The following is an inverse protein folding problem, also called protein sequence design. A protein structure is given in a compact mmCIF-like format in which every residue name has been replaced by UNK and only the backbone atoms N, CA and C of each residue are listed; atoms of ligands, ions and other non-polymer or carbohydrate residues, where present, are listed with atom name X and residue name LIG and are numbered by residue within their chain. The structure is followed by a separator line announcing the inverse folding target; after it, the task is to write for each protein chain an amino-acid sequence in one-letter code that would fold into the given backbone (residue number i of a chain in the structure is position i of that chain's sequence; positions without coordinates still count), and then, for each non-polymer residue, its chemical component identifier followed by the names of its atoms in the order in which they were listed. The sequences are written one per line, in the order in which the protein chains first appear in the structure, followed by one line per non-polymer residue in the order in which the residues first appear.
data_IF_692372568850
#
_entry.id   IF_692372568850
#
_cell.length_a   1.000
_cell.length_b   1.000
_cell.length_c   1.000
_cell.angle_alpha   90.00
_cell.angle_beta   90.00
_cell.angle_gamma   90.00
#
_symmetry.space_group_name_H-M   'P 1'
#
loop_
_entity.id
_entity.type
_entity.pdbx_description
1 polymer ?
#
# COMPACT_ATOMS: atom_id res chain seq x y z
N UNK A 1 35.51 18.80 -22.25
CA UNK A 1 34.18 17.15 -21.95
C UNK A 1 33.91 17.33 -20.70
N UNK A 2 32.92 17.98 -20.63
CA UNK A 2 31.87 17.93 -19.50
C UNK A 2 31.84 16.21 -19.19
N UNK A 3 31.17 15.55 -18.13
CA UNK A 3 30.68 14.13 -17.85
C UNK A 3 29.45 14.82 -17.56
N UNK A 4 28.60 14.60 -18.48
CA UNK A 4 27.01 14.40 -18.79
C UNK A 4 26.58 14.32 -17.42
N UNK A 5 25.93 15.15 -16.53
CA UNK A 5 25.25 14.81 -15.08
C UNK A 5 24.62 13.27 -15.02
N UNK A 6 24.88 12.20 -14.45
CA UNK A 6 24.01 11.15 -14.10
C UNK A 6 22.71 11.48 -13.95
N UNK A 7 21.78 10.90 -14.37
CA UNK A 7 20.46 10.79 -14.37
C UNK A 7 19.87 11.20 -12.56
N UNK A 8 18.78 12.18 -13.06
CA UNK A 8 18.15 12.53 -11.74
C UNK A 8 18.07 11.09 -11.10
N UNK A 9 18.60 10.33 -10.37
CA UNK A 9 18.08 9.10 -9.86
C UNK A 9 16.79 9.68 -8.90
N UNK A 10 15.39 9.17 -9.31
CA UNK A 10 14.07 9.30 -8.87
C UNK A 10 13.89 8.17 -7.96
N UNK A 11 13.56 8.34 -6.64
CA UNK A 11 13.41 7.50 -5.68
C UNK A 11 11.93 8.01 -5.04
N UNK A 12 11.53 6.52 -4.24
CA UNK A 12 10.15 6.87 -3.60
C UNK A 12 10.46 6.75 -1.63
N UNK A 13 10.70 7.78 -1.22
CA UNK A 13 10.29 7.46 0.39
C UNK A 13 9.82 6.49 0.62
N UNK A 14 10.52 5.25 1.42
CA UNK A 14 9.54 4.50 1.66
C UNK A 14 9.97 3.93 3.29
N UNK A 15 8.65 3.73 4.25
CA UNK A 15 8.92 3.33 5.32
C UNK A 15 8.70 2.33 5.84
N UNK A 16 9.39 1.25 5.71
CA UNK A 16 9.06 0.27 6.61
C UNK A 16 8.73 -0.20 7.73
N UNK A 17 7.60 -0.76 8.54
CA UNK A 17 7.10 -0.73 9.65
C UNK A 17 7.32 -2.47 10.41
N UNK A 18 8.42 -2.25 10.91
CA UNK A 18 8.54 -3.68 11.83
C UNK A 18 8.78 -3.35 13.06
N UNK A 19 8.56 -4.82 13.75
CA UNK A 19 9.20 -4.45 15.39
C UNK A 19 10.43 -5.63 15.57
N UNK A 20 11.17 -4.77 16.45
CA UNK A 20 12.67 -5.64 16.46
C UNK A 20 12.51 -6.61 17.11
N UNK A 21 11.37 -7.45 17.71
CA UNK A 21 12.00 -8.53 18.15
C UNK A 21 11.53 -9.85 17.10
N UNK A 22 10.81 -8.99 15.93
CA UNK A 22 10.48 -9.63 14.76
C UNK A 22 11.56 -10.18 13.63
N UNK A 23 12.73 -10.59 13.59
CA UNK A 23 13.74 -10.81 13.24
C UNK A 23 13.85 -11.30 11.63
N UNK A 24 13.22 -12.28 11.86
CA UNK A 24 12.17 -12.91 10.75
C UNK A 24 11.68 -12.40 9.13
N UNK A 25 11.01 -11.55 9.83
CA UNK A 25 9.73 -10.51 9.14
C UNK A 25 11.11 -9.35 8.44
N UNK A 26 11.65 -8.80 8.92
CA UNK A 26 12.67 -8.11 8.95
C UNK A 26 13.36 -8.69 7.84
N UNK A 27 14.16 -9.85 8.00
CA UNK A 27 14.88 -10.61 7.05
C UNK A 27 14.29 -10.53 5.60
N UNK A 28 12.82 -11.21 5.97
CA UNK A 28 11.66 -11.11 4.79
C UNK A 28 11.91 -10.39 3.77
N UNK A 29 11.41 -8.61 4.64
CA UNK A 29 10.67 -7.85 4.12
C UNK A 29 12.66 -6.69 3.47
N UNK A 30 13.28 -7.04 4.04
CA UNK A 30 14.73 -6.68 3.60
C UNK A 30 15.08 -7.64 1.97
N UNK A 31 14.98 -8.64 2.22
CA UNK A 31 14.55 -9.56 0.48
C UNK A 31 14.33 -8.93 -0.16
N UNK A 32 12.63 -8.48 0.06
CA UNK A 32 11.93 -8.20 -0.66
C UNK A 32 12.62 -6.30 -1.63
N UNK A 33 12.91 -5.69 -0.89
CA UNK A 33 13.56 -4.18 -1.08
C UNK A 33 14.73 -4.36 -2.07
N UNK A 34 15.35 -5.79 -1.84
CA UNK A 34 17.15 -6.16 -2.48
C UNK A 34 16.78 -5.68 -3.81
N UNK A 35 17.75 -4.75 -4.54
CA UNK A 35 17.82 -4.19 -5.62
C UNK A 35 16.60 -3.50 -6.21
N UNK A 36 15.81 -3.32 -5.29
CA UNK A 36 14.83 -2.42 -6.22
C UNK A 36 15.09 -0.78 -5.78
N UNK A 37 15.83 -0.09 -6.73
CA UNK A 37 16.41 0.85 -6.42
C UNK A 37 15.86 2.16 -6.52
N UNK A 38 14.89 2.30 -7.12
CA UNK A 38 13.58 2.99 -6.86
C UNK A 38 13.32 3.46 -5.78
N UNK A 39 12.87 2.92 -4.33
CA UNK A 39 12.84 2.57 -2.89
C UNK A 39 13.92 3.34 -2.29
N UNK A 40 13.77 4.64 -1.55
CA UNK A 40 14.72 5.09 -0.69
C UNK A 40 14.10 4.18 0.61
N UNK A 41 14.54 2.81 0.95
CA UNK A 41 13.92 2.40 2.11
C UNK A 41 15.04 2.83 3.44
N UNK A 42 13.74 3.36 4.53
CA UNK A 42 13.77 3.63 6.07
C UNK A 42 12.94 3.02 6.68
N UNK A 43 13.94 1.69 7.40
CA UNK A 43 12.59 1.09 8.44
C UNK A 43 12.73 1.71 9.83
N UNK A 44 11.18 1.63 10.54
CA UNK A 44 10.71 2.29 11.18
C UNK A 44 10.71 1.24 12.24
N UNK A 45 11.19 1.15 13.56
CA UNK A 45 10.62 0.22 14.89
C UNK A 45 9.12 0.75 15.22
N UNK A 46 8.24 0.04 14.67
CA UNK A 46 6.95 -0.17 15.08
C UNK A 46 6.90 0.28 16.33
N UNK A 47 5.69 1.27 16.32
CA UNK A 47 5.00 1.87 18.14
C UNK A 47 4.49 0.87 19.05
N UNK A 48 4.86 0.42 19.89
CA UNK A 48 4.23 -0.88 20.71
C UNK A 48 2.92 -0.20 21.54
N UNK A 49 1.96 -1.22 21.43
CA UNK A 49 0.92 -0.89 22.40
C UNK A 49 0.19 -2.50 22.40
N UNK A 50 -0.85 -2.15 23.40
CA UNK A 50 -1.08 -3.47 24.12
C UNK A 50 -1.91 -4.13 22.97
N UNK A 51 -2.37 -2.81 22.06
CA UNK A 51 -3.70 -3.26 20.93
C UNK A 51 -2.67 -2.80 19.72
N UNK A 52 -2.74 -3.91 19.02
CA UNK A 52 -1.74 -4.15 17.56
C UNK A 52 -2.15 -3.09 16.66
N UNK A 53 -3.44 -2.96 16.42
CA UNK A 53 -4.14 -1.94 16.03
C UNK A 53 -3.69 -0.25 16.18
N UNK A 54 -3.72 0.37 17.73
CA UNK A 54 -3.05 1.15 17.90
C UNK A 54 -1.53 1.42 17.61
N UNK A 55 -0.83 0.18 17.88
CA UNK A 55 0.47 0.57 17.45
C UNK A 55 0.73 0.52 15.94
N UNK A 56 0.30 -0.05 15.08
CA UNK A 56 0.27 0.22 13.78
C UNK A 56 -0.30 1.69 13.30
N UNK A 57 -1.53 2.30 13.77
CA UNK A 57 -1.66 3.46 13.24
C UNK A 57 -0.43 4.01 13.76
N UNK A 58 0.21 4.32 15.32
CA UNK A 58 0.75 5.08 15.85
C UNK A 58 2.16 5.34 15.30
N UNK A 59 2.10 4.37 14.36
CA UNK A 59 3.85 4.38 13.76
C UNK A 59 3.33 4.99 12.55
N UNK A 60 2.53 4.46 11.65
CA UNK A 60 1.44 5.58 10.86
C UNK A 60 1.78 6.72 11.14
N UNK A 61 1.54 7.34 12.03
CA UNK A 61 1.48 8.94 12.68
C UNK A 61 3.02 9.21 12.70
N UNK A 62 3.74 8.59 13.03
CA UNK A 62 5.16 8.68 13.11
C UNK A 62 5.52 8.99 11.62
N UNK A 63 5.33 8.00 10.82
CA UNK A 63 5.85 8.60 9.53
C UNK A 63 5.53 9.35 8.91
N UNK A 64 4.16 9.96 8.98
CA UNK A 64 3.53 10.66 8.39
C UNK A 64 3.99 12.24 9.05
N UNK A 65 4.39 12.31 10.16
CA UNK A 65 5.61 13.49 10.47
C UNK A 65 6.62 13.24 10.22
N UNK A 66 7.43 12.39 9.75
CA UNK A 66 9.04 12.29 9.23
C UNK A 66 8.70 12.80 7.83
N UNK A 67 7.66 12.49 7.15
CA UNK A 67 7.48 12.66 6.13
C UNK A 67 7.24 14.65 5.77
N UNK A 68 6.62 14.80 6.96
CA UNK A 68 6.09 16.09 6.54
C UNK A 68 7.55 16.94 6.86
N UNK A 69 8.30 16.38 7.96
CA UNK A 69 9.67 17.22 7.88
C UNK A 69 10.57 16.74 7.20
N UNK A 70 10.03 15.56 6.50
CA UNK A 70 11.39 15.73 4.87
C UNK A 70 10.86 16.88 3.76
N UNK A 71 9.52 17.04 3.95
CA UNK A 71 8.62 17.96 3.37
C UNK A 71 8.60 16.75 1.61
N UNK A 72 8.45 15.99 1.99
CA UNK A 72 7.55 14.96 1.15
C UNK A 72 6.50 14.92 0.52
N UNK A 73 6.21 15.12 -0.78
CA UNK A 73 4.88 14.69 -1.68
C UNK A 73 4.31 13.78 -1.70
N UNK A 74 4.66 12.44 -1.48
CA UNK A 74 4.60 11.23 -1.73
C UNK A 74 5.32 10.42 -0.80
N UNK A 75 5.12 9.52 -0.26
CA UNK A 75 5.55 8.45 0.42
C UNK A 75 4.57 6.82 0.03
N UNK A 76 5.75 5.90 0.46
CA UNK A 76 5.54 4.34 0.65
C UNK A 76 5.09 4.20 2.10
N UNK A 77 4.03 3.46 2.40
CA UNK A 77 4.17 3.28 3.78
C UNK A 77 4.06 1.33 3.73
N UNK A 78 4.60 0.91 4.23
CA UNK A 78 4.73 -0.76 3.74
C UNK A 78 5.11 -1.58 5.19
N UNK A 79 4.18 -2.52 5.53
CA UNK A 79 4.50 -3.90 6.67
C UNK A 79 5.63 -4.60 6.20
N UNK A 80 5.69 -5.15 7.42
CA UNK A 80 7.12 -6.63 7.15
C UNK A 80 6.42 -7.44 6.71
N UNK A 81 5.30 -7.96 6.22
CA UNK A 81 4.47 -8.76 5.64
C UNK A 81 4.67 -8.90 4.18
N UNK A 82 4.64 -7.15 3.70
CA UNK A 82 4.40 -7.14 2.38
C UNK A 82 5.71 -8.21 1.58
N UNK A 83 5.31 -8.24 0.49
CA UNK A 83 5.57 -9.11 -0.96
C UNK A 83 5.28 -8.67 -1.90
N UNK A 84 6.15 -8.28 -2.94
CA UNK A 84 5.86 -8.54 -4.40
C UNK A 84 5.40 -9.72 -5.32
N UNK A 85 4.32 -9.10 -5.95
CA UNK A 85 3.95 -9.86 -6.92
C UNK A 85 5.06 -10.34 -8.05
N UNK A 86 4.33 -11.17 -9.05
CA UNK A 86 4.82 -11.09 -10.64
C UNK A 86 4.61 -10.20 -11.48
N UNK A 87 3.76 -9.28 -11.23
CA UNK A 87 3.06 -7.75 -11.53
C UNK A 87 3.51 -6.70 -11.14
N UNK A 88 4.18 -7.15 -10.42
CA UNK A 88 5.29 -5.49 -10.19
C UNK A 88 6.59 -5.57 -10.98
N UNK A 89 6.46 -4.22 -11.65
CA UNK A 89 7.89 -3.76 -11.82
C UNK A 89 7.62 -2.18 -11.48
N UNK A 90 8.77 -1.30 -11.59
CA UNK A 90 9.41 -0.08 -11.51
C UNK A 90 8.17 0.80 -12.38
N UNK A 91 8.39 1.04 -13.52
CA UNK A 91 8.11 1.30 -14.42
C UNK A 91 6.63 1.38 -14.20
N UNK A 92 5.57 0.02 -14.20
CA UNK A 92 4.49 -0.01 -13.78
C UNK A 92 4.13 0.60 -12.76
N UNK A 93 4.65 0.68 -11.44
CA UNK A 93 4.51 1.34 -10.45
C UNK A 93 4.62 2.87 -10.73
N UNK A 94 5.59 3.23 -11.06
CA UNK A 94 5.94 5.01 -11.17
C UNK A 94 4.56 5.68 -11.69
N UNK A 95 4.60 4.99 -12.94
CA UNK A 95 3.49 5.32 -13.99
C UNK A 95 2.60 5.72 -13.33
N UNK A 96 1.61 4.60 -12.62
CA UNK A 96 0.67 4.71 -11.62
C UNK A 96 0.69 5.51 -10.53
N UNK A 97 1.87 5.70 -9.77
CA UNK A 97 1.90 6.78 -8.90
C UNK A 97 1.93 8.13 -9.33
N UNK A 98 2.07 8.42 -10.02
CA UNK A 98 2.45 9.49 -11.19
C UNK A 98 0.83 10.28 -11.70
N UNK A 99 0.27 9.33 -12.44
CA UNK A 99 -1.24 9.26 -12.88
C UNK A 99 -2.37 9.62 -11.67
N UNK A 100 -1.94 8.48 -10.64
CA UNK A 100 -2.90 9.07 -9.33
C UNK A 100 -2.99 9.97 -8.53
N UNK A 101 -1.54 10.56 -8.50
CA UNK A 101 -1.50 12.14 -8.10
C UNK A 101 -2.07 12.99 -8.79
N UNK A 102 -1.90 12.98 -10.03
CA UNK A 102 -2.90 13.81 -11.08
C UNK A 102 -4.06 13.69 -11.15
N UNK A 103 -4.57 12.48 -10.81
CA UNK A 103 -6.06 12.48 -10.79
C UNK A 103 -6.58 12.81 -9.06
N UNK A 104 -5.61 13.35 -7.99
CA UNK A 104 -5.93 13.62 -7.48
C UNK A 104 -6.32 12.23 -5.94
N UNK A 105 -5.33 11.96 -5.95
CA UNK A 105 -5.40 10.03 -4.91
C UNK A 105 -5.08 10.68 -3.92
N UNK A 106 -5.92 10.52 -2.10
CA UNK A 106 -5.33 10.65 -1.40
C UNK A 106 -4.59 9.54 -0.78
N UNK A 107 -4.70 8.70 -2.03
CA UNK A 107 -3.85 6.91 -1.31
C UNK A 107 -4.06 6.27 -2.08
N UNK A 108 -3.27 5.55 -3.07
CA UNK A 108 -3.08 4.40 -3.69
C UNK A 108 -2.22 2.82 -3.26
N UNK A 109 -3.14 1.61 -3.20
CA UNK A 109 -2.63 0.45 -2.29
C UNK A 109 -2.18 -0.41 -3.54
N UNK A 110 -1.24 -1.00 -3.21
CA UNK A 110 -0.38 -2.03 -4.20
C UNK A 110 -1.43 -3.54 -4.68
N UNK A 111 -1.89 -3.41 -3.40
CA UNK A 111 -2.85 -4.51 -3.20
C UNK A 111 -4.07 -4.68 -1.94
N UNK A 112 -4.84 -5.15 -2.30
CA UNK A 112 -6.10 -4.96 -1.24
C UNK A 112 -6.84 -6.55 -0.92
N UNK A 113 -7.32 -6.97 0.12
CA UNK A 113 -7.69 -8.10 1.06
C UNK A 113 -9.38 -8.29 0.60
N UNK A 114 -9.66 -6.77 0.32
CA UNK A 114 -11.35 -6.47 0.38
C UNK A 114 -11.52 -5.41 -0.12
N UNK A 115 -13.09 -5.18 -0.55
CA UNK A 115 -13.92 -3.60 -1.32
C UNK A 115 -15.48 -4.45 -0.99
N UNK A 116 -15.83 -3.34 -1.83
CA UNK A 116 -17.31 -3.45 -1.79
C UNK A 116 -17.60 -3.36 -3.49
N UNK A 117 -17.33 -2.42 -3.75
CA UNK A 117 -17.27 -1.81 -5.12
C UNK A 117 -16.35 -1.37 -5.83
N UNK A 118 -15.61 -1.60 -6.73
CA UNK A 118 -14.74 -0.89 -7.39
C UNK A 118 -15.60 -0.28 -8.86
N UNK A 119 -14.68 0.96 -9.33
CA UNK A 119 -14.85 1.60 -10.43
C UNK A 119 -13.46 1.95 -11.22
N UNK A 120 -13.57 1.74 -12.56
CA UNK A 120 -12.34 1.64 -13.23
C UNK A 120 -12.37 3.20 -13.38
N UNK A 121 -11.34 3.98 -13.18
CA UNK A 121 -10.59 5.43 -13.12
C UNK A 121 -9.97 5.62 -14.39
N UNK A 122 -8.79 4.35 -14.81
CA UNK A 122 -7.78 3.89 -15.64
C UNK A 122 -7.50 2.99 -15.87
N UNK A 123 -6.70 2.31 -16.97
CA UNK A 123 -6.25 1.14 -17.60
C UNK A 123 -6.08 0.00 -16.52
N UNK A 124 -4.81 0.37 -15.19
CA UNK A 124 -4.63 -0.21 -14.10
C UNK A 124 -4.92 0.25 -12.83
N UNK A 125 -5.77 1.41 -12.57
CA UNK A 125 -6.49 2.06 -11.13
C UNK A 125 -8.09 1.95 -11.45
N UNK A 126 -8.19 1.56 -9.73
CA UNK A 126 -9.80 1.36 -9.54
C UNK A 126 -9.90 2.41 -8.60
N UNK A 127 -11.01 3.00 -8.21
CA UNK A 127 -11.79 4.03 -7.61
C UNK A 127 -12.04 2.38 -6.39
N UNK A 128 -12.08 2.55 -4.97
CA UNK A 128 -12.88 1.84 -4.43
C UNK A 128 -13.59 2.58 -3.35
N UNK A 129 -14.73 2.08 -2.73
CA UNK A 129 -15.44 2.80 -1.79
C UNK A 129 -14.72 2.69 -0.42
N UNK A 130 -14.45 0.97 0.30
CA UNK A 130 -13.40 0.98 0.99
C UNK A 130 -12.28 -0.67 1.22
N UNK A 131 -11.03 -0.27 1.19
CA UNK A 131 -10.91 -1.57 1.04
C UNK A 131 -9.96 -2.11 2.53
N UNK A 132 -9.75 -3.78 2.79
CA UNK A 132 -8.52 -4.13 3.28
C UNK A 132 -7.75 -4.57 3.20
N UNK A 133 -6.86 -4.08 3.96
CA UNK A 133 -5.25 -4.68 4.30
C UNK A 133 -4.17 -3.42 3.65
N UNK A 134 -2.96 -3.42 4.44
CA UNK A 134 -2.10 -1.88 4.18
C UNK A 134 -0.96 -2.16 3.98
N UNK A 135 -0.47 -3.77 3.73
CA UNK A 135 0.83 -3.75 3.89
C UNK A 135 1.89 -3.09 2.96
N UNK A 136 1.41 -2.49 1.33
CA UNK A 136 2.09 -1.78 0.83
C UNK A 136 0.45 -0.47 0.38
N UNK A 137 0.68 1.12 0.91
CA UNK A 137 0.16 1.84 0.28
C UNK A 137 0.91 3.08 -0.04
N UNK A 138 0.64 3.91 -1.02
CA UNK A 138 1.48 4.94 -1.71
C UNK A 138 0.01 6.25 -0.87
N UNK A 139 0.75 7.14 -0.08
CA UNK A 139 0.21 8.21 0.64
C UNK A 139 0.73 9.74 0.25
N UNK A 140 -0.38 10.55 -0.63
CA UNK A 140 0.18 11.58 -0.83
C UNK A 140 -0.07 12.60 0.12
N UNK A 141 0.75 13.96 0.29
CA UNK A 141 1.18 15.00 0.76
C UNK A 141 -0.79 15.30 1.50
N UNK A 142 -1.13 15.54 0.72
CA UNK A 142 -2.69 16.12 0.31
C UNK A 142 -3.86 15.27 1.92
N UNK A 143 -3.43 14.42 2.06
CA UNK A 143 -3.90 12.93 2.62
C UNK A 143 -3.31 13.11 4.14
N UNK A 144 -1.97 13.87 4.25
CA UNK A 144 -1.13 13.58 5.74
C UNK A 144 -2.03 14.54 7.13
N UNK A 145 -2.53 15.45 6.32
CA UNK A 145 -3.47 16.16 7.88
C UNK A 145 -4.26 15.39 7.89
N UNK A 146 -5.12 14.99 7.30
CA UNK A 146 -6.69 14.07 7.87
C UNK A 146 -5.94 12.62 8.56
N UNK A 147 -4.99 11.73 8.31
CA UNK A 147 -4.19 11.20 9.39
C UNK A 147 -4.50 11.81 10.37
N UNK A 148 -3.27 12.96 10.41
CA UNK A 148 -3.16 13.41 11.58
C UNK A 148 -3.89 13.83 12.62
N UNK A 149 -5.29 14.37 11.76
CA UNK A 149 -6.30 14.83 12.51
C UNK A 149 -7.20 13.77 13.84
N UNK A 150 -6.99 13.14 12.91
CA UNK A 150 -7.75 11.35 13.18
C UNK A 150 -7.65 10.65 14.80
N UNK A 151 -8.51 11.36 15.27
CA UNK A 151 -8.61 10.55 16.83
C UNK A 151 -8.99 9.20 16.55
N UNK A 152 -7.41 7.87 16.59
CA UNK A 152 -8.00 6.88 16.68
C UNK A 152 -8.58 6.15 18.19
N UNK A 153 -9.43 4.86 17.89
CA UNK A 153 -9.79 4.01 19.18
C UNK A 153 -9.38 3.17 19.00
N UNK A 154 -9.71 2.36 20.12
CA UNK A 154 -9.46 1.07 20.52
C UNK A 154 -9.64 -0.12 19.46
N UNK A 155 -11.26 0.12 19.21
CA UNK A 155 -12.11 -0.81 18.02
C UNK A 155 -11.51 -0.31 16.56
N UNK A 156 -10.80 0.77 15.92
CA UNK A 156 -10.29 1.32 14.49
C UNK A 156 -9.29 0.49 14.12
N UNK A 157 -9.32 -0.20 12.86
CA UNK A 157 -8.14 -0.66 12.37
C UNK A 157 -7.83 0.53 11.38
N UNK A 158 -6.42 0.31 10.34
CA UNK A 158 -5.83 1.56 10.00
C UNK A 158 -6.86 1.44 8.44
N UNK A 159 -6.84 0.00 7.52
CA UNK A 159 -7.53 0.16 6.71
C UNK A 159 -8.73 0.64 6.64
N UNK A 160 -9.58 0.40 7.64
CA UNK A 160 -10.92 0.89 8.22
C UNK A 160 -11.09 2.53 8.24
N UNK A 161 -10.33 3.18 9.05
CA UNK A 161 -9.87 4.48 9.19
C UNK A 161 -9.10 5.30 7.73
N UNK A 162 -8.59 4.84 7.28
CA UNK A 162 -8.03 5.50 5.51
C UNK A 162 -9.46 4.93 5.03
N UNK A 163 -9.97 3.81 4.99
CA UNK A 163 -11.23 4.12 4.18
C UNK A 163 -12.82 5.35 4.28
N UNK A 164 -12.36 5.51 6.00
CA UNK A 164 -13.48 6.02 6.13
C UNK A 164 -13.42 7.66 5.92
N UNK A 165 -11.77 8.01 6.25
CA UNK A 165 -11.38 9.38 5.93
C UNK A 165 -11.06 9.87 4.60
N UNK A 166 -10.81 8.59 3.75
CA UNK A 166 -10.35 9.15 2.31
C UNK A 166 -11.32 9.46 1.62
N UNK A 167 -11.12 10.41 0.53
CA UNK A 167 -12.31 10.62 -0.38
C UNK A 167 -12.06 10.45 -1.81
N UNK A 168 -10.70 10.22 -2.21
CA UNK A 168 -9.93 9.24 -3.21
C UNK A 168 -8.87 8.20 -3.14
N UNK A 169 -9.23 6.94 -2.96
CA UNK A 169 -8.63 6.06 -2.66
C UNK A 169 -8.84 5.29 -3.75
N UNK A 170 -7.61 4.95 -3.98
CA UNK A 170 -7.15 3.91 -5.45
C UNK A 170 -6.34 2.39 -5.22
N UNK A 171 -7.01 1.11 -6.28
CA UNK A 171 -6.02 0.38 -5.79
C UNK A 171 -5.47 0.07 -6.93
N UNK A 172 -4.35 -0.71 -7.37
CA UNK A 172 -3.87 -0.98 -8.33
C UNK A 172 -4.43 -2.43 -8.84
N UNK A 173 -4.62 -2.68 -10.48
CA UNK A 173 -4.92 -4.22 -10.82
C UNK A 173 -3.95 -4.29 -11.56
N UNK A 174 -3.51 -4.96 -12.17
CA UNK A 174 -2.91 -6.40 -11.08
C UNK A 174 -2.53 -5.98 -10.18
N UNK A 175 -2.47 -6.42 -9.13
CA UNK A 175 -2.06 -6.24 -8.04
C UNK A 175 -0.27 -6.70 -7.80
N UNK A 176 0.46 -5.43 -7.54
CA UNK A 176 1.85 -5.96 -7.05
C UNK A 176 1.89 -6.23 -5.88
N UNK A 177 1.12 -6.10 -5.09
CA UNK A 177 1.76 -6.43 -3.48
C UNK A 177 0.72 -7.14 -2.70
N UNK A 178 1.07 -7.92 -2.26
CA UNK A 178 -0.10 -9.07 -1.09
C UNK A 178 1.16 -9.37 0.44
N UNK A 179 0.05 -9.79 1.64
CA UNK A 179 0.48 -10.10 2.39
C UNK A 179 1.15 -11.83 2.44
N UNK A 180 2.19 -12.11 3.09
CA UNK A 180 2.72 -13.31 3.41
C UNK A 180 2.20 -13.41 5.04
N UNK A 181 1.45 -14.55 4.89
CA UNK A 181 1.26 -15.56 6.76
C UNK A 181 2.16 -15.75 7.43
N UNK A 182 2.95 -15.35 7.99
CA UNK A 182 4.42 -15.91 9.39
C UNK A 182 3.65 -16.87 10.46
N UNK A 183 2.57 -16.74 10.89
CA UNK A 183 1.74 -17.54 11.78
C UNK A 183 1.57 -17.35 12.86
N UNK A 184 1.96 -16.42 13.30
CA UNK A 184 2.31 -15.65 14.30
C UNK A 184 2.30 -14.09 14.49
N UNK A 185 1.00 -13.17 15.00
CA UNK A 185 1.41 -11.67 15.29
C UNK A 185 0.38 -11.15 14.22
N UNK A 186 -0.31 -11.72 13.35
CA UNK A 186 -0.91 -11.21 11.93
C UNK A 186 -2.29 -10.83 12.56
N UNK A 187 -2.70 -10.66 13.78
CA UNK A 187 -3.93 -11.57 14.07
C UNK A 187 -4.48 -10.34 15.00
N UNK A 188 -5.43 -9.75 15.11
CA UNK A 188 -6.46 -9.31 15.67
C UNK A 188 -7.72 -10.90 16.14
N UNK A 189 -7.66 -10.80 17.03
CA UNK A 189 -8.13 -12.69 17.91
C UNK A 189 -9.25 -13.34 16.38
N UNK A 190 -9.88 -12.57 15.94
CA UNK A 190 -10.79 -13.48 14.76
C UNK A 190 -9.35 -14.15 13.67
N UNK A 191 -8.54 -13.82 13.43
CA UNK A 191 -7.55 -14.29 12.21
C UNK A 191 -6.98 -15.95 12.54
N UNK A 192 -6.96 -16.01 13.91
CA UNK A 192 -5.91 -16.88 14.87
C UNK A 192 -6.65 -18.24 15.08
N UNK A 193 -8.10 -18.24 15.01
CA UNK A 193 -9.01 -19.27 14.24
C UNK A 193 -9.49 -19.74 13.08
N UNK A 194 -8.43 -18.92 11.67
CA UNK A 194 -8.52 -19.23 10.36
C UNK A 194 -7.33 -18.96 9.94
N UNK A 195 -6.57 -20.11 9.88
CA UNK A 195 -5.13 -20.10 8.92
C UNK A 195 -5.57 -19.89 7.37
N UNK A 196 -5.16 -19.29 6.69
CA UNK A 196 -5.03 -19.27 5.40
C UNK A 196 -6.51 -17.50 5.10
N UNK A 197 -7.13 -17.31 6.11
CA UNK A 197 -7.83 -16.15 5.92
C UNK A 197 -7.44 -14.88 5.22
N UNK A 198 -6.11 -14.67 5.54
CA UNK A 198 -5.40 -13.23 4.51
C UNK A 198 -5.44 -14.04 3.11
N UNK A 199 -4.72 -15.13 2.94
CA UNK A 199 -4.76 -14.96 1.58
C UNK A 199 -6.11 -15.65 0.79
N UNK A 200 -7.14 -16.15 1.57
CA UNK A 200 -8.33 -16.06 0.61
C UNK A 200 -8.89 -15.00 0.54
N UNK A 201 -8.78 -13.80 1.22
CA UNK A 201 -9.29 -12.39 1.24
C UNK A 201 -8.91 -11.86 0.16
N UNK A 202 -7.73 -11.98 -0.33
CA UNK A 202 -6.66 -11.55 -1.30
C UNK A 202 -7.02 -12.38 -2.34
N UNK A 203 -7.60 -13.89 -2.46
CA UNK A 203 -7.64 -14.70 -3.81
C UNK A 203 -9.02 -13.79 -4.22
N UNK A 204 -10.31 -13.49 -3.25
CA UNK A 204 -11.46 -13.52 -3.07
C UNK A 204 -11.44 -11.65 -3.98
N UNK A 205 -10.75 -11.06 -3.53
CA UNK A 205 -10.69 -9.48 -4.01
C UNK A 205 -10.10 -9.96 -5.62
N UNK A 206 -8.58 -10.43 -5.96
CA UNK A 206 -8.03 -10.50 -6.84
C UNK A 206 -9.24 -11.25 -8.04
N UNK A 207 -9.93 -12.31 -7.60
CA UNK A 207 -10.76 -12.93 -8.59
C UNK A 207 -11.73 -11.67 -9.30
N UNK A 208 -12.48 -11.28 -8.10
CA UNK A 208 -13.91 -9.91 -8.12
C UNK A 208 -12.75 -8.82 -9.16
N UNK A 209 -11.80 -8.32 -8.85
CA UNK A 209 -11.22 -7.39 -9.62
C UNK A 209 -10.46 -7.90 -10.76
N UNK A 210 -10.21 -8.67 -10.95
CA UNK A 210 -10.12 -9.34 -12.65
C UNK A 210 -11.56 -9.26 -13.28
N UNK A 211 -12.06 -9.77 -12.43
CA UNK A 211 -13.51 -9.69 -14.06
C UNK A 211 -13.35 -8.38 -14.21
N UNK A 212 -13.64 -7.41 -13.26
CA UNK A 212 -13.98 -5.99 -13.92
C UNK A 212 -12.92 -5.34 -14.63
N UNK A 213 -11.65 -5.73 -14.43
CA UNK A 213 -10.26 -5.39 -15.57
C UNK A 213 -10.25 -6.29 -17.08
N UNK A 214 -10.78 -7.20 -16.86
CA UNK A 214 -10.92 -7.63 -17.87
C UNK A 214 -11.81 -6.87 -19.24
N UNK A 215 -13.18 -7.13 -18.28
CA UNK A 215 -14.38 -5.75 -19.04
C UNK A 215 -14.26 -4.51 -19.49
N UNK A 216 -13.65 -4.04 -18.52
CA UNK A 216 -12.94 -2.70 -18.05
C UNK A 216 -12.12 -2.13 -19.86
N UNK A 217 -10.58 -3.38 -19.54
CA UNK A 217 -10.38 -3.33 -20.33
C UNK A 217 -10.58 -3.65 -22.12
N UNK A 218 -11.44 -4.45 -22.27
CA UNK A 218 -12.00 -4.79 -23.11
C UNK A 218 -12.97 -3.86 -23.64
N UNK A 219 -13.38 -2.83 -23.19
CA UNK A 219 -14.44 -1.72 -23.72
C UNK A 219 -13.78 -0.42 -23.49
N UNK A 220 -13.01 -0.28 -23.03
CA UNK A 220 -12.13 1.20 -22.32
C UNK A 220 -10.90 1.27 -23.02
N UNK A 221 -10.26 0.11 -23.27
CA UNK A 221 -8.31 0.13 -23.75
C UNK A 221 -8.36 -0.75 -24.61
N UNK A 222 -9.29 -0.84 -25.40
CA UNK A 222 -8.96 -2.04 -26.22
C UNK A 222 -8.67 -1.20 -27.40
N UNK A 223 -7.38 -1.74 -28.35
CA UNK A 223 -7.27 -0.64 -29.63
C UNK A 223 -7.86 -1.13 -30.65
N UNK A 224 -9.20 -1.35 -30.60
CA UNK A 224 -10.19 -1.88 -31.60
C UNK A 224 -10.37 -0.68 -32.41
N UNK A 225 -9.98 0.16 -33.25
CA UNK A 225 -9.59 1.08 -34.31
C UNK A 225 -7.82 0.92 -34.85
N UNK A 226 -7.22 -0.35 -35.29
CA UNK A 226 -6.54 -0.29 -35.87
C UNK A 226 -6.66 -1.28 -37.28
#
# INVERSE_FOLDING_TARGET
MEAMKKGSDFYIPTYVINMKERLDRKKHIIAEFKGRDEFDVTYIDACTHTIGAVGLWNSIVRIIRLAIENEDDVIVICEDDHYFTEDYSKNFLIENILEAHEQGADVLSGGIGGFGYAVPIARNRYWVDWFWCTQFIVVYKKFFRKILDYAFKENDTADGVISQISNNKMVLYPFISRQKEFGYSDITQNNKDNLGLITQLFQQADAYLSAIHKVSNFYNYSNSFE
#
